data_IF_470837067711
#
_entry.id   IF_470837067711
#
_cell.length_a   1.000
_cell.length_b   1.000
_cell.length_c   1.000
_cell.angle_alpha   90.00
_cell.angle_beta   90.00
_cell.angle_gamma   90.00
#
_symmetry.space_group_name_H-M   'P 1'
#
loop_
_entity.id
_entity.type
_entity.pdbx_description
1 polymer ?
#
# COMPACT_ATOMS: atom_id res chain seq x y z
N UNK A 1 12.43 11.28 1.84
CA UNK A 1 11.62 11.48 2.79
C UNK A 1 12.50 11.98 4.43
N UNK A 2 11.06 13.41 4.70
CA UNK A 2 11.36 13.70 5.97
C UNK A 2 11.30 12.45 7.06
N UNK A 3 12.21 13.38 8.48
CA UNK A 3 12.06 12.64 9.53
C UNK A 3 10.71 12.17 10.09
N UNK A 4 9.78 13.68 9.36
CA UNK A 4 8.67 13.40 10.24
C UNK A 4 7.46 12.58 9.80
N UNK A 5 7.66 12.43 7.96
CA UNK A 5 7.15 11.60 7.38
C UNK A 5 6.99 9.96 7.97
N UNK A 6 8.69 9.71 8.49
CA UNK A 6 8.96 7.94 9.08
C UNK A 6 8.13 8.32 9.87
N UNK A 7 7.91 9.03 11.30
CA UNK A 7 7.80 9.35 12.07
C UNK A 7 6.01 8.80 12.12
N UNK A 8 5.30 9.30 11.12
CA UNK A 8 4.14 9.21 10.62
C UNK A 8 4.03 7.67 9.82
N UNK A 9 4.60 7.53 9.07
CA UNK A 9 4.60 6.01 8.48
C UNK A 9 4.46 5.25 9.68
N UNK A 10 5.68 5.16 10.71
CA UNK A 10 5.41 4.22 11.65
C UNK A 10 4.43 3.98 12.61
N UNK A 11 4.04 5.23 12.98
CA UNK A 11 2.74 5.57 14.16
C UNK A 11 1.55 5.84 13.74
N UNK A 12 1.32 5.97 13.16
CA UNK A 12 -0.36 6.35 12.29
C UNK A 12 -0.86 5.68 12.89
N UNK A 13 -2.36 5.53 13.25
CA UNK A 13 -3.16 4.42 13.27
C UNK A 13 -4.44 4.41 12.52
N UNK A 14 -5.17 2.61 12.25
CA UNK A 14 -6.02 3.11 11.24
C UNK A 14 -7.10 4.10 11.07
N UNK A 15 -7.68 4.05 12.40
CA UNK A 15 -8.71 5.18 13.22
C UNK A 15 -8.23 6.61 12.67
N UNK A 16 -6.67 6.77 12.61
CA UNK A 16 -6.31 8.31 12.20
C UNK A 16 -6.47 8.81 10.90
N UNK A 17 -6.43 8.08 10.06
CA UNK A 17 -6.58 8.18 8.48
C UNK A 17 -8.63 8.24 8.47
N UNK A 18 -8.49 9.34 7.51
CA UNK A 18 -10.21 9.81 6.61
C UNK A 18 -10.43 9.22 5.67
N UNK A 19 -10.60 7.56 6.15
CA UNK A 19 -10.76 6.38 4.68
C UNK A 19 -11.62 7.02 3.66
N UNK A 20 -13.13 7.34 4.93
CA UNK A 20 -14.30 7.72 3.76
C UNK A 20 -13.91 9.28 3.32
N UNK A 21 -12.99 9.93 2.90
CA UNK A 21 -12.46 11.12 2.51
C UNK A 21 -11.22 10.68 1.12
N UNK A 22 -10.79 9.28 1.45
CA UNK A 22 -9.56 9.14 0.49
C UNK A 22 -10.38 8.60 -0.82
N UNK A 23 -9.77 8.98 -1.64
CA UNK A 23 -10.70 8.47 -3.02
C UNK A 23 -9.48 6.87 -3.58
N UNK A 24 -10.91 5.91 -3.78
CA UNK A 24 -9.99 4.61 -4.45
C UNK A 24 -10.63 4.07 -5.91
N UNK A 25 -10.38 3.10 -6.56
CA UNK A 25 -10.45 2.64 -7.68
C UNK A 25 -12.34 2.66 -7.92
N UNK A 26 -12.78 2.27 -6.85
CA UNK A 26 -14.18 2.13 -7.19
C UNK A 26 -15.48 3.32 -6.23
N UNK A 27 -14.51 3.96 -5.80
CA UNK A 27 -15.05 5.41 -4.50
C UNK A 27 -14.04 5.65 -3.84
N UNK A 28 -14.68 5.39 -2.33
CA UNK A 28 -14.05 5.76 -1.25
C UNK A 28 -13.21 4.30 -0.55
N UNK A 29 -12.41 5.43 0.22
CA UNK A 29 -11.35 3.95 0.77
C UNK A 29 -12.12 3.43 2.04
N UNK A 30 -13.57 4.13 2.56
CA UNK A 30 -14.11 3.11 3.75
C UNK A 30 -13.96 2.36 4.27
N UNK A 31 -13.82 1.11 3.13
CA UNK A 31 -13.41 -0.37 3.69
C UNK A 31 -12.43 -0.95 3.95
N UNK A 32 -11.62 0.08 3.97
CA UNK A 32 -10.05 -0.80 4.32
C UNK A 32 -10.00 -1.14 5.70
N UNK A 33 -10.70 -0.27 6.55
CA UNK A 33 -10.45 -1.20 7.56
C UNK A 33 -10.81 -2.21 8.22
N UNK A 34 -11.76 -2.42 7.49
CA UNK A 34 -12.51 -3.65 7.68
C UNK A 34 -11.76 -5.29 6.83
N UNK A 35 -11.17 -4.76 5.51
CA UNK A 35 -10.45 -5.89 4.92
C UNK A 35 -8.85 -5.76 5.84
N UNK A 36 -8.15 -4.77 6.04
CA UNK A 36 -7.33 -4.83 6.90
C UNK A 36 -7.56 -5.98 8.41
N UNK A 37 -8.51 -6.01 8.31
CA UNK A 37 -9.11 -6.48 10.03
C UNK A 37 -9.28 -7.75 9.92
N UNK A 38 -9.81 -8.21 8.21
CA UNK A 38 -10.18 -9.56 8.05
C UNK A 38 -8.91 -10.23 7.62
N UNK A 39 -7.93 -9.52 6.95
CA UNK A 39 -6.63 -10.28 7.04
C UNK A 39 -5.69 -10.60 7.55
N UNK A 40 -5.67 -9.61 8.86
CA UNK A 40 -5.26 -9.87 9.98
C UNK A 40 -6.25 -11.13 10.93
N UNK A 41 -7.17 -11.31 10.99
CA UNK A 41 -8.04 -11.79 11.86
C UNK A 41 -8.92 -12.78 11.37
N UNK A 42 -9.34 -12.68 10.18
CA UNK A 42 -10.38 -13.92 9.60
C UNK A 42 -9.83 -14.95 9.39
N UNK A 43 -10.12 -16.44 8.84
CA UNK A 43 -9.93 -17.40 8.47
C UNK A 43 -9.14 -16.93 6.65
N UNK A 44 -9.11 -18.35 6.40
CA UNK A 44 -7.93 -18.02 4.90
C UNK A 44 -9.12 -17.13 3.66
N UNK A 45 -10.22 -17.96 4.05
CA UNK A 45 -10.85 -17.52 2.66
C UNK A 45 -11.46 -15.85 3.18
N UNK A 46 -11.92 -15.53 4.04
CA UNK A 46 -11.85 -14.11 4.49
C UNK A 46 -10.17 -13.01 4.59
N UNK A 47 -9.23 -13.90 4.52
CA UNK A 47 -8.08 -12.94 4.30
C UNK A 47 -7.77 -12.87 2.99
N UNK A 48 -7.93 -13.83 1.82
CA UNK A 48 -7.87 -13.54 0.53
C UNK A 48 -8.61 -13.02 -0.22
N UNK A 49 -10.19 -12.83 0.08
CA UNK A 49 -10.74 -12.53 -0.34
C UNK A 49 -10.61 -10.76 0.25
N UNK A 50 -10.25 -10.29 1.48
CA UNK A 50 -10.21 -9.20 1.81
C UNK A 50 -8.58 -8.63 1.14
N UNK A 51 -7.38 -9.21 0.48
CA UNK A 51 -6.79 -8.98 0.18
C UNK A 51 -6.83 -8.67 -1.34
N UNK A 52 -8.23 -9.82 -2.01
CA UNK A 52 -8.23 -9.21 -3.15
C UNK A 52 -9.28 -7.86 -3.40
N UNK A 53 -9.81 -7.52 -2.85
CA UNK A 53 -10.37 -6.41 -2.98
C UNK A 53 -9.65 -5.23 -2.42
N UNK A 54 -8.82 -5.20 -1.48
CA UNK A 54 -7.50 -4.21 -1.47
C UNK A 54 -6.50 -4.07 -2.37
N UNK A 55 -6.24 -5.19 -3.26
CA UNK A 55 -5.46 -5.10 -4.16
C UNK A 55 -6.34 -4.14 -5.54
N UNK A 56 -7.32 -4.51 -5.59
CA UNK A 56 -8.49 -4.01 -6.55
C UNK A 56 -8.61 -2.42 -6.48
N UNK A 57 -9.05 -1.62 -5.45
CA UNK A 57 -9.11 -0.76 -4.78
C UNK A 57 -8.07 0.01 -4.45
N UNK A 58 -6.82 -0.36 -4.52
CA UNK A 58 -5.39 0.57 -3.96
C UNK A 58 -4.80 0.99 -5.37
N UNK A 59 -5.01 -0.14 -6.19
CA UNK A 59 -4.12 0.08 -7.93
C UNK A 59 -5.60 -0.99 -9.03
N UNK A 60 -5.68 0.01 -10.06
CA UNK A 60 -6.34 -0.37 -11.19
C UNK A 60 -5.96 0.46 -12.46
N UNK A 61 -5.59 -0.81 -12.87
CA UNK A 61 -5.32 -0.22 -14.39
C UNK A 61 -3.89 0.39 -14.74
N UNK A 62 -2.66 0.40 -13.66
CA UNK A 62 -1.67 0.78 -13.58
C UNK A 62 -1.83 2.44 -13.25
N UNK A 63 -3.14 2.25 -12.68
CA UNK A 63 -3.32 3.51 -11.79
C UNK A 63 -3.31 3.86 -10.16
N UNK A 64 -2.55 4.47 -9.16
CA UNK A 64 -2.93 4.86 -8.23
C UNK A 64 -3.79 5.52 -7.57
N UNK A 65 -3.96 5.51 -6.64
CA UNK A 65 -5.04 6.26 -5.84
C UNK A 65 -5.01 7.33 -4.86
N UNK A 66 -5.63 8.37 -4.07
CA UNK A 66 -6.06 8.76 -2.66
C UNK A 66 -5.59 7.91 -2.10
N UNK A 67 -6.00 6.81 -1.68
CA UNK A 67 -5.91 6.13 -0.07
C UNK A 67 -4.49 4.85 -0.75
N UNK A 68 -4.01 5.23 -1.74
CA UNK A 68 -2.69 3.92 -1.90
C UNK A 68 -1.68 3.76 -1.10
N UNK A 69 -1.13 5.39 -0.56
CA UNK A 69 0.23 5.36 -0.03
C UNK A 69 -0.43 5.03 1.39
N UNK A 70 -1.20 5.39 2.23
CA UNK A 70 -2.32 4.75 3.42
C UNK A 70 -2.34 3.41 3.65
N UNK A 71 -2.73 3.11 2.42
CA UNK A 71 -3.22 1.86 2.05
C UNK A 71 -2.23 0.68 2.33
N UNK A 72 -0.98 1.40 1.82
CA UNK A 72 0.41 0.50 1.52
C UNK A 72 1.09 0.54 2.79
N UNK A 73 1.30 1.47 3.70
CA UNK A 73 1.24 1.40 5.20
C UNK A 73 1.19 0.58 6.04
N UNK A 74 -0.03 0.22 5.70
CA UNK A 74 -0.68 -0.72 6.51
C UNK A 74 -0.81 -2.00 6.04
N UNK A 75 -0.41 -2.43 4.90
CA UNK A 75 -0.15 -3.34 4.37
C UNK A 75 1.89 -3.53 4.75
N UNK A 76 2.88 -2.76 4.37
CA UNK A 76 3.55 -3.43 4.62
C UNK A 76 4.35 -3.27 6.22
N UNK A 77 3.49 -2.53 7.16
CA UNK A 77 3.69 -3.04 8.53
C UNK A 77 3.70 -4.26 9.21
N UNK A 78 2.15 -5.00 8.60
CA UNK A 78 1.76 -6.23 9.18
C UNK A 78 2.73 -7.02 8.32
N UNK A 79 2.93 -6.59 6.67
CA UNK A 79 4.34 -7.62 6.68
C UNK A 79 5.49 -7.29 7.31
N UNK A 80 5.71 -6.55 7.87
CA UNK A 80 7.35 -5.94 8.85
C UNK A 80 6.73 -7.13 10.33
N UNK A 81 5.92 -7.20 10.64
CA UNK A 81 5.12 -8.01 11.84
C UNK A 81 5.22 -9.73 11.40
N UNK A 82 5.05 -9.98 10.45
CA UNK A 82 4.90 -11.61 9.50
C UNK A 82 6.18 -11.68 9.21
N UNK A 83 7.25 -11.58 8.59
CA UNK A 83 8.46 -11.21 8.31
C UNK A 83 9.31 -11.39 9.72
N UNK A 84 8.74 -10.89 10.71
CA UNK A 84 9.82 -11.15 11.81
C UNK A 84 10.06 -12.86 12.38
N UNK A 85 11.44 -13.07 12.27
CA UNK A 85 11.76 -14.97 12.64
C UNK A 85 11.20 -15.41 14.05
N UNK A 86 11.56 -14.11 14.81
CA UNK A 86 11.13 -14.60 16.01
C UNK A 86 9.78 -15.04 16.42
N UNK A 87 8.88 -14.64 15.64
CA UNK A 87 7.37 -14.15 15.53
C UNK A 87 6.89 -16.03 15.04
N UNK A 88 8.19 -16.62 13.70
CA UNK A 88 7.77 -17.89 13.00
C UNK A 88 8.54 -18.78 13.98
N UNK A 89 9.25 -18.81 14.94
CA UNK A 89 10.16 -19.77 15.60
C UNK A 89 8.94 -20.59 16.23
N UNK A 90 8.12 -20.03 17.23
CA UNK A 90 7.04 -20.29 18.09
C UNK A 90 6.01 -21.05 17.34
N UNK A 91 5.39 -20.88 16.12
CA UNK A 91 4.47 -21.41 15.41
C UNK A 91 3.79 -22.78 15.79
N UNK A 92 2.39 -22.78 15.58
CA UNK A 92 2.49 -24.38 14.84
C UNK A 92 2.39 -24.16 13.14
N UNK A 93 2.13 -25.85 12.97
CA UNK A 93 2.04 -25.54 11.44
C UNK A 93 1.11 -24.86 10.58
N UNK A 94 -0.24 -25.17 10.96
CA UNK A 94 -0.84 -23.91 10.48
C UNK A 94 -0.94 -22.35 10.88
N UNK A 95 -0.87 -22.03 11.56
CA UNK A 95 -0.53 -20.91 12.12
C UNK A 95 0.85 -20.46 11.20
N UNK A 96 2.09 -21.00 10.94
CA UNK A 96 3.07 -20.99 9.68
C UNK A 96 2.38 -20.63 8.64
N UNK A 97 1.57 -21.74 7.86
CA UNK A 97 0.48 -21.58 6.83
C UNK A 97 0.08 -20.32 6.75
N UNK A 98 -0.36 -20.05 7.67
CA UNK A 98 -1.71 -18.78 7.37
C UNK A 98 -0.66 -17.70 7.08
N UNK A 99 0.42 -17.21 8.03
CA UNK A 99 1.23 -16.47 8.31
C UNK A 99 2.15 -16.07 6.73
N UNK A 100 2.49 -16.98 6.76
CA UNK A 100 3.33 -16.78 4.48
C UNK A 100 2.19 -16.55 3.83
N UNK A 101 0.73 -17.56 4.33
CA UNK A 101 -0.41 -16.99 2.71
C UNK A 101 -1.14 -15.51 2.86
N UNK A 102 -0.45 -14.94 4.50
CA UNK A 102 -0.27 -13.48 4.33
C UNK A 102 0.61 -12.76 4.31
N UNK A 103 1.72 -13.41 4.09
CA UNK A 103 2.68 -12.55 3.31
C UNK A 103 2.61 -12.36 1.92
N UNK A 104 2.36 -13.47 1.59
CA UNK A 104 2.53 -14.00 0.21
C UNK A 104 1.41 -12.45 -0.60
N UNK A 105 0.01 -12.62 0.12
CA UNK A 105 -1.11 -12.02 -0.45
C UNK A 105 -0.55 -10.44 -0.03
N UNK A 106 0.26 -9.89 1.06
CA UNK A 106 0.76 -8.41 1.18
C UNK A 106 1.76 -8.58 -0.27
N UNK A 107 2.57 -9.22 -0.42
CA UNK A 107 3.73 -9.05 -1.57
C UNK A 107 2.93 -8.98 -2.82
N UNK A 108 1.71 -9.38 -2.94
CA UNK A 108 1.28 -9.63 -4.39
C UNK A 108 0.10 -8.46 -4.67
N UNK A 109 -0.51 -8.12 -3.61
CA UNK A 109 -0.72 -6.44 -3.24
C UNK A 109 0.14 -5.24 -3.78
N UNK A 110 1.24 -5.59 -3.23
CA UNK A 110 1.73 -4.40 -3.42
C UNK A 110 2.89 -4.08 -4.86
N UNK A 111 3.01 -5.65 -5.36
CA UNK A 111 3.28 -5.89 -6.62
C UNK A 111 3.10 -5.28 -7.62
N UNK A 112 1.91 -4.97 -8.39
CA UNK A 112 1.45 -3.91 -8.79
C UNK A 112 1.63 -2.62 -9.02
N UNK A 113 1.45 -2.27 -7.55
CA UNK A 113 1.60 -0.93 -6.89
C UNK A 113 2.97 -0.69 -6.77
N UNK A 114 4.12 -1.42 -7.00
CA UNK A 114 5.01 -0.87 -7.34
C UNK A 114 5.72 -1.20 -8.52
N UNK A 115 5.01 -1.49 -9.33
CA UNK A 115 5.65 -1.42 -11.29
C UNK A 115 4.71 -0.63 -11.49
N UNK A 116 3.74 0.00 -11.26
CA UNK A 116 2.94 1.21 -11.43
C UNK A 116 3.86 2.93 -10.39
N UNK A 117 4.50 2.71 -9.56
CA UNK A 117 5.10 3.59 -9.61
C UNK A 117 6.63 3.57 -10.26
N UNK A 118 7.11 2.31 -10.70
CA UNK A 118 8.44 2.94 -11.59
C UNK A 118 7.70 3.19 -12.30
N UNK A 119 6.85 2.64 -13.30
CA UNK A 119 6.53 3.47 -14.62
C UNK A 119 6.09 5.16 -14.43
N UNK A 120 5.23 5.26 -13.61
CA UNK A 120 5.14 6.83 -13.26
C UNK A 120 6.09 7.65 -13.00
N UNK A 121 7.14 7.49 -12.34
CA UNK A 121 8.47 8.10 -11.46
C UNK A 121 9.61 7.71 -12.45
N UNK A 122 9.42 6.72 -13.39
CA UNK A 122 10.69 6.40 -14.50
C UNK A 122 10.28 7.68 -15.88
N UNK A 123 9.40 8.13 -15.94
CA UNK A 123 9.32 9.66 -16.77
C UNK A 123 9.84 10.52 -15.96
N UNK A 124 10.37 11.47 -17.04
CA UNK A 124 10.85 13.14 -16.61
C UNK A 124 9.52 13.68 -16.27
N UNK A 125 8.96 14.23 -15.41
CA UNK A 125 8.01 15.07 -15.43
C UNK A 125 8.53 16.61 -13.95
N UNK A 126 8.42 17.29 -14.54
CA UNK A 126 9.38 18.63 -13.46
C UNK A 126 8.10 18.83 -12.44
N UNK A 127 7.79 18.21 -11.82
CA UNK A 127 6.60 18.05 -10.88
C UNK A 127 7.20 17.33 -9.18
N UNK A 128 7.33 18.42 -8.26
CA UNK A 128 7.74 18.31 -6.47
C UNK A 128 6.56 17.80 -6.47
N UNK A 129 6.54 16.06 -5.52
CA UNK A 129 5.68 16.22 -4.33
C UNK A 129 5.10 17.48 -3.69
N UNK A 130 4.17 16.74 -2.60
CA UNK A 130 3.93 17.89 -1.57
C UNK A 130 4.77 17.58 -0.53
N UNK A 131 5.35 18.62 0.23
CA UNK A 131 6.54 18.45 1.05
C UNK A 131 6.61 17.71 2.50
N UNK A 132 5.01 16.44 2.65
CA UNK A 132 5.03 15.93 3.41
C UNK A 132 3.75 14.84 3.21
N UNK A 133 3.96 13.55 3.23
CA UNK A 133 3.08 12.33 2.64
C UNK A 133 1.13 12.79 4.10
N UNK A 134 1.70 13.88 4.82
CA UNK A 134 0.82 14.46 5.77
C UNK A 134 -0.45 15.43 5.08
N UNK A 135 0.74 16.09 3.83
CA UNK A 135 -0.53 17.06 3.46
C UNK A 135 -1.09 16.30 2.52
N UNK A 136 -0.90 15.02 2.14
CA UNK A 136 -2.01 14.69 1.03
C UNK A 136 -3.42 14.56 2.23
N UNK A 137 -3.31 14.86 3.65
CA UNK A 137 -4.52 15.04 4.29
C UNK A 137 -4.72 15.92 5.07
N UNK A 138 -4.74 17.10 4.41
CA UNK A 138 -5.26 18.42 4.11
C UNK A 138 -6.52 18.39 3.62
N UNK A 139 -7.75 19.60 4.48
CA UNK A 139 -8.89 19.82 3.70
C UNK A 139 -8.90 19.85 2.78
N UNK A 140 -8.05 20.81 1.64
CA UNK A 140 -7.67 21.05 0.28
C UNK A 140 -7.34 19.76 -0.73
N UNK A 141 -7.42 18.81 0.21
CA UNK A 141 -6.94 17.13 -0.89
C UNK A 141 -7.95 16.31 -0.17
N UNK A 142 -8.92 16.46 0.70
CA UNK A 142 -9.68 15.58 0.90
C UNK A 142 -11.08 15.99 0.39
N UNK A 143 -11.67 14.66 -0.04
CA UNK A 143 -13.40 15.12 -0.66
C UNK A 143 -14.21 15.27 0.78
N UNK A 144 -15.18 16.03 0.30
CA UNK A 144 -15.89 16.52 1.75
C UNK A 144 -16.91 15.27 2.23
N UNK A 145 -17.40 15.07 3.36
CA UNK A 145 -18.00 14.09 3.77
C UNK A 145 -18.94 13.97 3.42
N UNK A 146 -19.93 14.89 2.95
CA UNK A 146 -20.98 14.49 2.23
C UNK A 146 -20.65 13.73 0.57
N UNK A 147 -20.98 12.74 0.09
CA UNK A 147 -21.34 12.49 -1.04
C UNK A 147 -22.33 12.56 -2.08
N UNK A 148 -23.19 13.21 -2.11
CA UNK A 148 -24.27 13.77 -3.03
C UNK A 148 -23.59 13.99 -4.35
N UNK A 149 -22.52 15.22 -3.97
CA UNK A 149 -21.49 15.70 -5.75
C UNK A 149 -20.40 15.12 -5.91
N UNK A 150 -20.69 13.03 -5.36
CA UNK A 150 -19.39 12.26 -5.66
C UNK A 150 -18.97 12.15 -7.20
N UNK A 151 -19.96 12.01 -7.99
CA UNK A 151 -20.12 12.04 -9.33
C UNK A 151 -19.80 12.93 -10.72
N UNK A 152 -20.03 14.49 -10.03
CA UNK A 152 -19.57 15.29 -10.36
C UNK A 152 -18.39 15.50 -10.22
N UNK A 153 -17.69 15.17 -9.14
CA UNK A 153 -16.30 15.56 -8.58
C UNK A 153 -15.78 14.41 -9.37
N UNK A 154 -15.94 13.21 -9.62
CA UNK A 154 -15.46 12.38 -10.35
C UNK A 154 -15.17 13.02 -12.07
N UNK A 155 -16.17 13.65 -12.60
CA UNK A 155 -15.93 13.88 -13.73
C UNK A 155 -15.12 15.25 -13.89
N UNK A 156 -15.05 16.34 -13.09
CA UNK A 156 -14.14 17.46 -12.82
C UNK A 156 -12.77 17.21 -12.55
N UNK A 157 -12.43 16.25 -12.73
CA UNK A 157 -10.70 15.53 -12.30
C UNK A 157 -10.50 15.76 -10.48
N UNK A 158 -10.35 14.04 -10.12
CA UNK A 158 -11.07 14.05 -8.92
C UNK A 158 -9.74 14.59 -7.85
N UNK A 159 -8.41 14.70 -8.01
CA UNK A 159 -7.72 15.17 -7.63
C UNK A 159 -6.39 16.14 -8.74
N UNK A 160 -5.63 16.87 -7.84
CA UNK A 160 -4.75 17.52 -8.91
C UNK A 160 -3.37 16.45 -9.03
N UNK A 161 -3.02 17.23 -10.37
CA UNK A 161 -1.97 16.49 -10.84
C UNK A 161 -0.68 16.00 -9.64
N UNK A 162 -0.24 17.55 -9.21
CA UNK A 162 0.46 17.54 -7.95
C UNK A 162 0.24 16.18 -6.55
N UNK A 163 -1.26 16.52 -6.51
CA UNK A 163 -1.68 15.47 -5.28
C UNK A 163 -1.39 13.74 -5.80
N UNK A 164 -1.78 13.63 -7.34
CA UNK A 164 -1.57 12.36 -7.70
C UNK A 164 0.21 12.00 -8.09
N UNK A 165 1.02 12.83 -8.36
CA UNK A 165 1.96 12.67 -8.14
C UNK A 165 2.95 12.46 -7.01
N UNK A 166 2.37 13.18 -5.91
CA UNK A 166 2.71 12.86 -4.34
C UNK A 166 2.23 11.39 -4.12
N UNK A 167 1.29 10.98 -4.57
CA UNK A 167 0.77 9.49 -3.76
C UNK A 167 1.33 8.34 -4.26
N UNK A 168 2.04 8.73 -5.65
CA UNK A 168 2.91 7.78 -6.13
C UNK A 168 4.14 7.77 -5.67
N UNK A 169 4.71 9.30 -5.24
CA UNK A 169 6.01 9.36 -4.88
C UNK A 169 6.14 8.80 -3.30
N UNK A 170 5.05 9.13 -2.34
CA UNK A 170 5.25 8.47 -1.24
C UNK A 170 4.56 6.93 -0.82
N UNK A 171 4.25 6.02 -2.15
CA UNK A 171 4.06 5.35 -1.76
C UNK A 171 5.00 4.36 -2.37
N UNK A 172 6.07 4.75 -3.17
CA UNK A 172 7.41 4.01 -3.82
C UNK A 172 8.22 4.22 -2.56
N UNK A 173 8.14 5.63 -2.05
CA UNK A 173 9.02 5.85 -0.21
C UNK A 173 8.87 4.53 0.56
N UNK A 174 7.52 4.61 0.68
CA UNK A 174 7.17 3.38 1.71
C UNK A 174 7.81 2.20 1.04
N UNK A 175 7.45 1.61 0.03
CA UNK A 175 8.08 0.46 -0.33
C UNK A 175 9.56 0.31 -0.48
N UNK A 176 10.43 1.30 -0.40
CA UNK A 176 11.86 1.60 -0.85
C UNK A 176 12.41 1.25 0.88
N UNK A 177 11.69 1.48 1.89
CA UNK A 177 11.96 1.52 3.49
C UNK A 177 11.85 -0.02 4.06
N UNK A 178 11.04 -0.75 2.93
CA UNK A 178 10.82 -2.16 3.25
C UNK A 178 11.75 -3.12 2.03
N UNK A 179 12.13 -2.23 1.24
CA UNK A 179 12.90 -3.53 0.24
C UNK A 179 14.36 -4.52 0.99
N UNK A 180 14.75 -4.53 1.77
CA UNK A 180 15.89 -4.94 2.69
C UNK A 180 14.77 -6.30 3.28
N UNK A 181 13.82 -6.15 3.94
CA UNK A 181 13.32 -7.14 4.61
C UNK A 181 12.48 -8.34 3.34
N UNK A 182 12.30 -6.97 2.15
CA UNK A 182 11.81 -7.89 0.52
C UNK A 182 12.97 -8.92 0.56
N UNK A 183 14.05 -8.35 0.16
CA UNK A 183 14.87 -8.84 -0.73
C UNK A 183 15.42 -10.03 0.60
N UNK A 184 15.27 -10.11 2.11
CA UNK A 184 15.27 -11.53 2.41
C UNK A 184 14.98 -12.24 2.71
N UNK A 185 13.01 -12.13 1.80
CA UNK A 185 12.48 -13.23 1.49
C UNK A 185 12.33 -14.21 0.37
N UNK A 186 13.37 -13.55 -0.69
CA UNK A 186 13.78 -14.35 -1.74
C UNK A 186 14.81 -15.33 -1.31
N UNK A 187 15.24 -15.47 0.01
CA UNK A 187 16.02 -16.82 -0.01
C UNK A 187 15.05 -17.34 1.18
N UNK A 188 13.51 -17.56 1.13
CA UNK A 188 12.72 -18.27 1.76
C UNK A 188 12.89 -19.68 1.64
N UNK A 189 12.36 -20.69 2.35
CA UNK A 189 12.46 -21.89 1.91
C UNK A 189 11.14 -22.32 1.92
N UNK A 190 9.77 -21.16 1.66
CA UNK A 190 8.80 -21.30 1.54
C UNK A 190 8.22 -20.68 0.01
N UNK A 191 8.34 -21.91 -0.76
CA UNK A 191 8.62 -21.29 -2.29
C UNK A 191 7.41 -20.13 -2.79
N UNK A 192 6.25 -20.09 -2.44
CA UNK A 192 5.37 -19.17 -2.65
C UNK A 192 5.73 -17.69 -1.94
N UNK A 193 6.33 -17.54 -1.07
CA UNK A 193 6.74 -16.74 -0.08
C UNK A 193 8.20 -15.85 -0.87
N UNK A 194 9.32 -16.67 -1.58
CA UNK A 194 10.33 -16.37 -2.11
C UNK A 194 9.71 -15.77 -3.27
N UNK A 195 8.90 -16.32 -4.46
CA UNK A 195 8.63 -15.73 -5.92
C UNK A 195 7.80 -14.92 -5.60
N UNK A 196 6.41 -14.24 -4.84
CA UNK A 196 5.99 -13.41 -4.41
C UNK A 196 6.93 -12.26 -4.35
N UNK A 197 8.34 -12.48 -3.13
CA UNK A 197 9.18 -11.19 -2.69
C UNK A 197 10.50 -10.79 -4.26
N UNK A 198 10.51 -12.20 -4.40
CA UNK A 198 11.36 -12.06 -6.08
C UNK A 198 10.55 -11.06 -7.43
N UNK A 199 9.10 -10.73 -7.38
CA UNK A 199 8.65 -10.17 -8.22
C UNK A 199 8.68 -9.47 -7.62
N UNK A 200 7.73 -9.03 -6.25
CA UNK A 200 7.31 -7.45 -5.96
C UNK A 200 9.03 -6.70 -5.45
N UNK A 201 10.19 -7.20 -5.03
CA UNK A 201 11.95 -6.76 -5.26
C UNK A 201 12.24 -6.39 -6.50
N UNK A 202 12.08 -7.04 -7.73
CA UNK A 202 12.00 -6.63 -9.12
C UNK A 202 11.32 -5.10 -9.40
N UNK A 203 10.15 -4.71 -9.11
CA UNK A 203 9.27 -3.39 -9.20
C UNK A 203 10.57 -2.45 -8.38
N UNK A 204 10.44 -2.78 -7.14
CA UNK A 204 11.44 -2.08 -6.22
C UNK A 204 12.39 -1.61 -6.67
N UNK A 205 13.21 -2.51 -6.94
CA UNK A 205 14.53 -2.20 -7.64
C UNK A 205 14.78 -1.14 -8.93
N UNK A 206 13.43 -0.90 -9.83
CA UNK A 206 12.99 -0.48 -10.90
C UNK A 206 12.73 1.13 -9.85
N UNK A 207 12.19 1.17 -9.18
CA UNK A 207 11.86 2.42 -8.50
C UNK A 207 12.92 3.27 -8.31
N UNK A 208 13.80 2.13 -7.33
CA UNK A 208 15.33 2.71 -7.17
C UNK A 208 16.09 3.07 -8.17
N UNK A 209 16.25 2.78 -9.11
CA UNK A 209 17.01 2.81 -9.99
C UNK A 209 16.28 4.40 -11.28
N UNK A 210 14.84 4.67 -11.22
CA UNK A 210 14.53 5.61 -11.62
C UNK A 210 13.80 5.28 -12.90
N UNK A 211 13.20 4.48 -12.97
CA UNK A 211 12.35 3.53 -13.99
C UNK A 211 13.21 3.00 -14.86
#
# INVERSE_FOLDING_TARGET
MLQEDLAFIKSVKMEDIPWQRLISSYGRAAAFPQWFHAMAHGDMEAMGHAAEQLAEELEHQSTLWHATPFGVIFAMRMFGEAANDSVKQELSEQKRERLNALIVAILNICQPIAAACADTLGHVVEMEPFLSITDLLRESELWPEDEEEDEERWEDDPVSDQAFYSFVYYTAQILLLYKKDIRRLCDSSCEEVRDAAEELHAEVERIEAGG
#
